data_IF_421827438715
#
_entry.id   IF_421827438715
#
_cell.length_a   1.000
_cell.length_b   1.000
_cell.length_c   1.000
_cell.angle_alpha   90.00
_cell.angle_beta   90.00
_cell.angle_gamma   90.00
#
_symmetry.space_group_name_H-M   'P 1'
#
loop_
_entity.id
_entity.type
_entity.pdbx_description
1 polymer ?
#
# COMPACT_ATOMS: atom_id res chain seq x y z
N UNK A 1 6.90 -11.20 -9.98
CA UNK A 1 7.29 -9.53 -9.81
C UNK A 1 7.61 -8.74 -8.78
N UNK A 2 8.71 -8.79 -8.22
CA UNK A 2 8.39 -8.45 -6.68
C UNK A 2 7.78 -6.45 -6.91
N UNK A 3 7.50 -6.20 -5.79
CA UNK A 3 7.17 -4.35 -5.79
C UNK A 3 8.15 -3.86 -4.62
N UNK A 4 9.23 -3.15 -5.15
CA UNK A 4 10.04 -1.94 -4.87
C UNK A 4 9.36 -1.52 -3.47
N UNK A 5 9.97 -1.21 -2.30
CA UNK A 5 9.33 -0.80 -1.25
C UNK A 5 10.11 0.15 -0.55
N UNK A 6 9.37 1.53 -0.89
CA UNK A 6 9.93 2.87 -0.50
C UNK A 6 10.15 2.66 0.96
N UNK A 7 11.24 2.88 2.04
CA UNK A 7 11.15 2.96 3.30
C UNK A 7 11.26 2.23 4.12
N UNK A 8 12.23 1.07 3.86
CA UNK A 8 12.42 -0.32 4.28
C UNK A 8 13.21 -0.24 5.90
N UNK A 9 12.96 0.93 6.81
CA UNK A 9 13.72 1.30 7.58
C UNK A 9 15.44 1.66 7.76
N UNK A 10 15.89 2.12 6.60
CA UNK A 10 17.14 1.96 6.43
C UNK A 10 17.61 4.00 6.90
N UNK A 11 16.18 4.79 7.00
CA UNK A 11 16.69 6.19 7.29
C UNK A 11 15.41 5.90 8.51
N UNK A 12 15.87 7.30 9.40
CA UNK A 12 15.28 7.54 10.47
C UNK A 12 13.31 7.89 10.16
N UNK A 13 13.20 7.37 8.54
CA UNK A 13 11.70 6.85 8.21
C UNK A 13 10.85 8.21 7.92
N UNK A 14 11.28 9.31 8.63
CA UNK A 14 10.42 10.42 8.87
C UNK A 14 10.42 11.78 7.47
N UNK A 15 11.83 11.58 6.99
CA UNK A 15 12.75 13.15 6.50
C UNK A 15 11.64 13.26 5.21
N UNK A 16 11.71 11.42 4.48
CA UNK A 16 11.14 12.04 2.99
C UNK A 16 9.31 11.64 3.03
N UNK A 17 9.19 12.11 4.23
CA UNK A 17 7.83 11.90 5.01
C UNK A 17 7.23 13.56 5.59
N UNK A 18 8.32 14.08 5.97
CA UNK A 18 8.03 15.87 6.01
C UNK A 18 7.16 16.54 5.16
N UNK A 19 6.21 17.80 6.08
CA UNK A 19 4.99 18.42 5.19
C UNK A 19 4.19 17.46 3.84
N UNK A 20 4.39 15.76 3.76
CA UNK A 20 3.17 15.77 3.09
C UNK A 20 1.82 15.61 3.47
N UNK A 21 0.84 15.78 2.44
CA UNK A 21 -0.70 15.93 2.54
C UNK A 21 -1.22 14.72 2.01
N UNK A 22 -2.14 14.04 2.29
CA UNK A 22 -3.00 13.45 1.49
C UNK A 22 -4.59 13.22 1.46
N UNK A 23 -5.09 13.24 0.47
CA UNK A 23 -6.76 13.65 0.43
C UNK A 23 -7.12 11.41 -0.05
N UNK A 24 -8.13 11.54 0.95
CA UNK A 24 -8.60 10.09 0.30
C UNK A 24 -10.06 10.46 -0.72
N UNK A 25 -9.71 10.28 -2.11
CA UNK A 25 -10.35 10.00 -3.18
C UNK A 25 -11.13 9.20 -3.44
N UNK A 26 -12.83 8.97 -3.95
CA UNK A 26 -13.39 7.62 -4.25
C UNK A 26 -12.83 7.33 -5.50
N UNK A 27 -12.75 6.18 -5.82
CA UNK A 27 -12.74 5.41 -7.11
C UNK A 27 -13.65 5.59 -8.16
N UNK A 28 -13.69 6.77 -8.65
CA UNK A 28 -14.79 6.88 -9.43
C UNK A 28 -13.94 6.99 -11.04
N UNK A 29 -15.37 6.32 -12.17
CA UNK A 29 -14.87 6.66 -13.62
C UNK A 29 -15.81 7.69 -13.99
N UNK A 30 -15.48 8.45 -14.22
CA UNK A 30 -16.54 9.53 -15.24
C UNK A 30 -16.71 8.90 -16.37
N UNK A 31 -17.64 7.92 -16.75
CA UNK A 31 -18.32 7.77 -18.28
C UNK A 31 -18.71 8.98 -18.63
N UNK A 32 -18.11 8.86 -20.18
CA UNK A 32 -18.64 10.47 -21.12
C UNK A 32 -19.65 10.04 -21.15
N UNK A 33 -20.17 11.77 -21.56
CA UNK A 33 -21.39 12.60 -21.73
C UNK A 33 -22.02 11.98 -22.19
N UNK A 34 -23.76 11.72 -21.77
CA UNK A 34 -24.63 11.59 -22.02
C UNK A 34 -25.53 12.84 -22.63
N UNK A 35 -24.92 14.04 -22.80
CA UNK A 35 -25.29 15.29 -23.51
C UNK A 35 -24.75 16.33 -22.10
N UNK A 36 -25.29 17.69 -22.82
CA UNK A 36 -24.85 18.82 -21.64
C UNK A 36 -25.50 19.02 -20.49
N UNK A 37 -24.57 18.64 -19.71
CA UNK A 37 -24.61 18.42 -17.92
C UNK A 37 -24.46 17.82 -17.00
N UNK A 38 -24.67 16.36 -17.64
CA UNK A 38 -25.08 15.36 -17.47
C UNK A 38 -23.69 14.18 -17.20
N UNK A 39 -22.63 14.24 -16.14
CA UNK A 39 -21.60 13.49 -16.05
C UNK A 39 -22.50 12.52 -15.41
N UNK A 40 -22.15 10.75 -15.87
CA UNK A 40 -22.29 9.86 -14.84
C UNK A 40 -21.19 9.23 -14.08
N UNK A 41 -21.03 9.35 -12.84
CA UNK A 41 -20.14 8.76 -12.28
C UNK A 41 -20.09 7.76 -11.51
N UNK A 42 -19.42 6.86 -11.48
CA UNK A 42 -19.34 5.39 -11.50
C UNK A 42 -18.54 5.10 -10.27
N UNK A 43 -18.59 4.68 -9.22
CA UNK A 43 -17.85 4.40 -7.97
C UNK A 43 -17.48 2.80 -8.41
N UNK A 44 -15.92 2.54 -9.00
CA UNK A 44 -15.54 1.51 -9.25
C UNK A 44 -15.41 0.37 -8.32
N UNK A 45 -15.07 0.91 -6.74
CA UNK A 45 -14.28 0.36 -6.09
C UNK A 45 -15.29 1.29 -4.54
N UNK A 46 -15.64 0.06 -3.85
CA UNK A 46 -16.16 0.12 -2.19
C UNK A 46 -15.16 1.12 -1.43
N UNK A 47 -14.16 1.31 -1.61
CA UNK A 47 -12.71 1.98 -1.03
C UNK A 47 -12.23 3.44 -1.37
N UNK A 48 -11.67 4.12 -0.79
CA UNK A 48 -11.30 5.22 -0.90
C UNK A 48 -9.56 4.84 -1.87
N UNK A 49 -9.32 5.85 -2.27
CA UNK A 49 -8.22 5.63 -3.22
C UNK A 49 -7.39 7.00 -2.12
N UNK A 50 -6.04 6.85 -1.58
CA UNK A 50 -5.17 8.02 -0.83
C UNK A 50 -4.10 8.36 -2.32
N UNK A 51 -4.28 9.96 -2.53
CA UNK A 51 -3.22 10.63 -2.97
C UNK A 51 -2.47 11.55 -1.97
N UNK A 52 -1.14 11.14 -2.18
CA UNK A 52 -0.02 12.00 -1.47
C UNK A 52 -0.06 12.96 -2.65
N UNK A 53 0.20 14.31 -1.58
CA UNK A 53 1.34 15.56 -2.44
C UNK A 53 2.05 15.90 -1.25
N UNK A 54 3.24 17.05 -1.30
CA UNK A 54 3.95 17.86 -1.25
C UNK A 54 3.77 19.29 -1.32
N UNK A 55 2.68 20.33 -1.19
CA UNK A 55 2.49 21.37 -1.40
C UNK A 55 3.33 22.26 -0.92
N UNK A 56 4.32 22.27 -0.29
CA UNK A 56 5.39 23.05 -0.65
C UNK A 56 6.27 22.73 -1.47
N UNK A 57 6.64 21.52 -2.17
CA UNK A 57 7.34 20.75 -2.88
C UNK A 57 8.21 19.88 -2.10
N UNK A 58 9.34 18.96 -2.51
CA UNK A 58 10.27 18.50 -1.98
C UNK A 58 11.54 19.29 -1.55
N UNK A 59 11.64 19.39 -0.15
CA UNK A 59 13.26 19.44 -0.09
C UNK A 59 14.07 19.05 -0.71
N UNK A 60 15.77 19.53 -0.58
CA UNK A 60 16.78 18.77 -1.23
C UNK A 60 17.03 17.05 -0.76
N UNK A 61 16.80 16.84 0.47
CA UNK A 61 17.30 15.71 1.03
C UNK A 61 16.13 14.77 0.67
N UNK A 62 15.00 15.45 0.97
CA UNK A 62 13.57 14.22 0.28
C UNK A 62 13.80 14.37 -0.87
N UNK A 63 14.16 15.18 -1.97
CA UNK A 63 14.23 14.70 -2.82
C UNK A 63 15.16 13.79 -3.79
N UNK A 64 16.12 13.84 -3.12
CA UNK A 64 17.75 13.12 -3.05
C UNK A 64 16.90 11.55 -2.67
N UNK A 65 16.60 11.66 -1.44
CA UNK A 65 16.12 9.92 -1.12
C UNK A 65 15.16 9.47 -2.16
N UNK A 66 13.73 9.95 -2.46
CA UNK A 66 12.91 9.54 -3.41
C UNK A 66 13.75 9.80 -5.05
N UNK A 67 14.66 10.08 -5.38
CA UNK A 67 15.35 10.09 -6.90
C UNK A 67 16.34 8.65 -6.69
N UNK A 68 16.90 8.67 -5.28
CA UNK A 68 17.71 7.27 -5.37
C UNK A 68 17.06 6.20 -5.30
N UNK A 69 16.04 6.07 -4.25
CA UNK A 69 14.39 5.07 -5.04
C UNK A 69 14.61 4.72 -6.35
N UNK A 70 13.79 5.59 -6.65
CA UNK A 70 12.91 5.54 -7.93
C UNK A 70 14.18 4.95 -9.14
N UNK A 71 15.23 5.73 -8.86
CA UNK A 71 16.49 4.99 -10.13
C UNK A 71 16.94 3.86 -9.81
N UNK A 72 17.51 3.64 -8.46
CA UNK A 72 17.95 1.91 -8.10
C UNK A 72 17.08 0.85 -8.59
N UNK A 73 15.85 1.24 -8.47
CA UNK A 73 14.50 0.11 -9.11
C UNK A 73 13.73 0.95 -10.70
N UNK A 74 14.54 1.72 -11.53
CA UNK A 74 14.07 1.64 -12.56
C UNK A 74 12.44 2.16 -12.63
N UNK A 75 11.95 2.88 -11.75
CA UNK A 75 10.23 3.00 -11.94
C UNK A 75 10.43 4.42 -12.31
N UNK A 76 9.59 4.58 -13.38
CA UNK A 76 9.27 5.80 -14.05
C UNK A 76 7.41 6.00 -13.96
N UNK A 77 6.79 4.78 -14.07
CA UNK A 77 5.27 4.69 -13.91
C UNK A 77 5.01 3.65 -12.84
N UNK A 78 6.26 2.49 -12.69
CA UNK A 78 5.70 1.29 -12.47
C UNK A 78 5.34 1.40 -10.91
N UNK A 79 4.53 0.54 -10.52
CA UNK A 79 3.79 0.50 -9.07
C UNK A 79 5.07 0.05 -8.43
N UNK A 80 4.84 0.84 -6.96
CA UNK A 80 5.83 0.27 -5.90
C UNK A 80 5.22 0.50 -4.37
N UNK A 81 5.59 0.04 -3.43
CA UNK A 81 5.22 -0.37 -1.75
C UNK A 81 5.60 1.25 -1.10
N UNK A 82 4.95 1.41 -0.51
CA UNK A 82 5.13 2.76 0.26
C UNK A 82 4.81 2.63 1.90
N UNK A 83 5.78 2.58 2.52
CA UNK A 83 5.23 2.74 4.57
C UNK A 83 5.01 4.14 5.04
N UNK A 84 3.81 4.45 4.60
CA UNK A 84 3.49 5.59 5.08
C UNK A 84 3.28 5.77 6.88
N UNK A 85 3.93 6.87 7.04
CA UNK A 85 4.40 6.99 8.94
C UNK A 85 2.72 7.00 9.79
N UNK A 86 1.84 7.57 8.56
CA UNK A 86 0.78 7.88 9.67
C UNK A 86 -0.54 6.84 9.17
N UNK A 87 0.03 6.09 8.81
CA UNK A 87 -0.95 4.31 8.89
C UNK A 87 -0.92 3.65 10.14
N UNK A 88 -2.24 3.36 10.80
CA UNK A 88 -2.26 3.07 11.79
C UNK A 88 -1.98 1.01 11.33
N UNK A 89 -1.44 0.72 12.57
CA UNK A 89 -0.85 -0.90 12.45
C UNK A 89 -2.51 -1.15 12.40
N UNK A 90 -2.48 -2.52 11.41
CA UNK A 90 -3.70 -3.33 10.79
C UNK A 90 -3.85 -4.57 12.31
N UNK A 91 -4.76 -4.53 12.98
CA UNK A 91 -4.45 -5.34 14.28
C UNK A 91 -5.76 -6.59 13.62
N UNK A 92 -5.60 -7.50 13.86
CA UNK A 92 -6.31 -8.96 14.09
C UNK A 92 -7.11 -9.07 12.87
N UNK A 93 -6.43 -8.91 12.02
CA UNK A 93 -6.69 -8.62 10.67
C UNK A 93 -7.10 -10.43 10.31
N UNK A 94 -8.12 -10.98 9.98
CA UNK A 94 -8.92 -11.85 9.26
C UNK A 94 -8.13 -12.67 8.62
N UNK A 95 -7.39 -13.89 7.90
CA UNK A 95 -7.07 -14.28 6.89
C UNK A 95 -8.34 -14.95 5.99
N UNK A 96 -7.71 -15.49 4.92
CA UNK A 96 -8.44 -16.09 4.07
C UNK A 96 -7.86 -17.51 3.57
N UNK A 97 -9.30 -18.38 4.22
CA UNK A 97 -10.52 -18.34 5.06
C UNK A 97 -9.84 -18.20 5.96
N UNK A 98 -10.98 -18.00 6.52
CA UNK A 98 -11.40 -17.13 8.26
C UNK A 98 -10.89 -18.57 8.77
N UNK A 99 -10.82 -19.54 8.74
CA UNK A 99 -10.65 -20.81 9.48
C UNK A 99 -9.46 -21.94 8.48
N UNK A 100 -9.00 -22.41 9.94
CA UNK A 100 -8.15 -23.61 9.67
C UNK A 100 -8.81 -24.80 8.81
N UNK A 101 -7.76 -25.10 8.31
CA UNK A 101 -8.60 -27.01 7.58
C UNK A 101 -7.77 -28.04 8.69
N UNK A 102 -6.99 -27.58 8.91
CA UNK A 102 -6.04 -28.49 10.16
C UNK A 102 -4.69 -29.62 8.71
N UNK A 103 -4.67 -28.86 7.83
CA UNK A 103 -3.49 -29.36 6.95
C UNK A 103 -2.81 -27.96 6.38
N UNK A 104 -3.35 -26.74 5.81
CA UNK A 104 -3.03 -25.80 5.09
C UNK A 104 -2.33 -25.01 6.28
N UNK A 105 -0.93 -24.13 5.79
CA UNK A 105 -0.05 -23.54 6.07
C UNK A 105 -0.51 -21.86 5.37
N UNK A 106 -0.09 -21.90 4.69
CA UNK A 106 -0.36 -20.38 3.97
C UNK A 106 -2.23 -20.05 4.11
N UNK A 107 -1.81 -18.85 4.33
CA UNK A 107 -3.49 -18.04 4.10
C UNK A 107 -3.72 -16.83 3.82
N UNK A 108 -4.44 -15.82 3.09
CA UNK A 108 -4.11 -14.76 2.34
C UNK A 108 -4.85 -13.72 2.81
N UNK A 109 -4.37 -12.34 3.02
CA UNK A 109 -4.91 -11.74 3.26
C UNK A 109 -6.22 -11.13 3.05
N UNK A 110 -7.49 -10.88 3.26
CA UNK A 110 -8.98 -10.56 2.69
C UNK A 110 -8.94 -9.72 0.85
N UNK A 111 -9.85 -10.75 0.02
CA UNK A 111 -9.47 -10.50 -0.93
C UNK A 111 -10.49 -10.01 -1.84
N UNK A 112 -11.28 -9.65 -1.32
CA UNK A 112 -12.39 -8.74 -1.46
C UNK A 112 -12.72 -7.40 -1.45
N UNK A 113 -12.89 -6.54 -2.21
CA UNK A 113 -13.03 -5.10 -2.28
C UNK A 113 -13.85 -4.84 -1.21
N UNK A 114 -14.71 -5.15 -0.79
CA UNK A 114 -15.38 -4.72 0.25
C UNK A 114 -14.51 -4.93 1.72
N UNK A 115 -13.78 -5.25 1.59
CA UNK A 115 -12.94 -5.48 3.04
C UNK A 115 -11.83 -4.30 2.92
N UNK A 116 -12.23 -3.64 4.29
CA UNK A 116 -10.69 -2.66 4.27
C UNK A 116 -9.53 -2.75 4.08
N UNK A 117 -9.30 -3.92 4.50
CA UNK A 117 -8.01 -4.94 4.46
C UNK A 117 -7.55 -4.72 2.83
N UNK A 118 -8.49 -5.07 2.02
CA UNK A 118 -8.06 -5.23 0.58
C UNK A 118 -7.09 -4.70 -0.14
N UNK A 119 -6.78 -3.21 0.36
CA UNK A 119 -5.86 -2.54 -0.60
C UNK A 119 -4.16 -2.53 0.46
N UNK A 120 -4.43 -3.28 1.65
CA UNK A 120 -2.85 -3.35 2.23
C UNK A 120 -2.02 -4.17 2.23
N UNK A 121 -0.62 -4.64 1.85
CA UNK A 121 0.33 -5.27 1.82
C UNK A 121 0.88 -5.42 2.89
N UNK A 122 1.18 -6.75 3.69
CA UNK A 122 1.83 -6.81 4.86
C UNK A 122 3.28 -6.13 4.90
N UNK A 123 4.01 -5.81 5.54
CA UNK A 123 5.28 -5.44 5.53
C UNK A 123 6.30 -6.55 6.21
N UNK A 124 7.03 -7.21 5.43
CA UNK A 124 7.79 -8.43 6.16
C UNK A 124 8.47 -7.80 7.27
N UNK A 125 8.54 -8.89 8.47
CA UNK A 125 9.00 -8.96 9.44
C UNK A 125 8.30 -7.97 10.51
N UNK A 126 7.36 -7.28 10.61
CA UNK A 126 6.54 -6.83 10.90
C UNK A 126 4.91 -7.64 11.23
N UNK A 127 4.60 -8.59 10.86
CA UNK A 127 3.76 -9.86 11.13
C UNK A 127 3.84 -10.63 12.17
N UNK A 128 2.70 -10.53 12.94
CA UNK A 128 2.36 -11.35 14.19
C UNK A 128 1.04 -12.23 13.56
N UNK A 129 1.46 -13.36 13.80
CA UNK A 129 0.38 -14.52 13.33
C UNK A 129 -0.57 -15.12 14.58
N UNK A 130 -1.87 -14.91 14.39
CA UNK A 130 -2.92 -15.64 15.53
C UNK A 130 -3.73 -16.66 14.91
N UNK A 131 -4.27 -17.86 15.59
CA UNK A 131 -4.80 -18.76 15.91
C UNK A 131 -5.88 -19.22 16.77
N UNK A 132 -6.95 -19.26 16.98
CA UNK A 132 -7.50 -19.17 18.16
C UNK A 132 -7.61 -17.94 18.59
N UNK A 133 -7.06 -16.90 18.44
CA UNK A 133 -6.89 -15.33 19.44
C UNK A 133 -5.23 -16.09 19.99
N UNK A 134 -4.15 -16.77 20.05
CA UNK A 134 -3.24 -17.34 20.50
C UNK A 134 -2.25 -16.93 19.72
N UNK A 135 -1.09 -16.43 19.86
CA UNK A 135 0.26 -16.05 19.17
C UNK A 135 0.74 -17.43 18.67
N UNK A 136 1.30 -17.51 17.40
CA UNK A 136 1.58 -18.42 16.56
C UNK A 136 2.92 -18.06 15.69
N UNK A 137 3.49 -18.66 15.34
CA UNK A 137 5.16 -18.30 14.90
C UNK A 137 4.78 -18.36 13.19
N UNK A 138 4.91 -16.99 12.11
CA UNK A 138 4.83 -16.79 11.08
C UNK A 138 6.09 -17.69 10.67
N UNK A 139 6.26 -18.28 8.95
CA UNK A 139 7.49 -18.56 8.88
C UNK A 139 7.29 -18.17 8.03
N UNK A 140 6.98 -17.15 7.10
CA UNK A 140 7.02 -16.85 6.09
C UNK A 140 6.11 -15.77 5.45
N UNK A 141 6.13 -14.69 4.69
CA UNK A 141 5.15 -13.75 4.35
C UNK A 141 5.77 -13.23 2.87
N UNK A 142 4.45 -13.36 2.32
CA UNK A 142 4.73 -12.95 0.58
C UNK A 142 4.14 -11.64 0.85
N UNK A 143 4.44 -10.62 0.66
CA UNK A 143 4.13 -9.34 0.51
C UNK A 143 2.98 -9.46 -0.64
N UNK A 144 3.37 -9.03 -1.86
CA UNK A 144 2.84 -8.98 -3.26
C UNK A 144 1.94 -10.04 -3.37
N UNK A 145 1.85 -11.27 -2.73
CA UNK A 145 0.82 -12.17 -2.96
C UNK A 145 0.04 -11.80 -2.13
N UNK A 146 0.09 -11.11 -1.00
CA UNK A 146 -0.30 -11.06 0.37
C UNK A 146 -0.96 -12.15 1.11
N UNK A 147 0.14 -13.30 1.26
CA UNK A 147 0.18 -14.33 2.38
C UNK A 147 0.90 -14.40 3.18
N UNK A 148 0.57 -14.98 4.24
CA UNK A 148 1.38 -15.43 5.16
C UNK A 148 1.23 -17.11 5.29
N UNK A 149 2.10 -17.57 5.78
CA UNK A 149 2.73 -18.72 5.85
C UNK A 149 3.16 -19.11 6.89
N UNK A 150 2.17 -19.40 8.06
CA UNK A 150 2.29 -20.16 9.75
C UNK A 150 3.86 -21.60 9.52
N UNK A 151 4.13 -21.39 10.78
CA UNK A 151 4.96 -22.72 10.77
C UNK A 151 4.23 -24.34 11.22
N UNK A 152 3.27 -24.06 11.57
CA UNK A 152 2.14 -25.38 11.57
C UNK A 152 0.88 -25.25 11.39
N UNK A 153 0.36 -26.18 10.61
CA UNK A 153 -0.99 -25.64 10.08
C UNK A 153 -1.98 -25.31 11.50
N UNK A 154 -2.85 -24.52 11.13
CA UNK A 154 -3.97 -23.94 12.77
C UNK A 154 -4.75 -25.50 12.31
N UNK A 155 -4.87 -25.79 13.49
CA UNK A 155 -6.08 -26.74 13.64
C UNK A 155 -7.37 -26.97 12.96
N UNK A 156 -8.32 -27.29 12.52
CA UNK A 156 -9.65 -27.07 11.74
C UNK A 156 -10.50 -26.49 12.41
N UNK A 157 -10.73 -25.79 11.91
CA UNK A 157 -12.02 -24.91 12.23
C UNK A 157 -11.49 -23.39 13.41
N UNK A 158 -10.12 -23.54 13.75
CA UNK A 158 -9.32 -22.50 14.40
C UNK A 158 -9.50 -21.24 13.59
N UNK A 159 -9.80 -20.26 14.24
CA UNK A 159 -10.22 -18.70 13.48
C UNK A 159 -8.29 -18.85 13.22
N UNK A 160 -8.01 -17.80 12.07
CA UNK A 160 -6.55 -17.13 12.06
C UNK A 160 -6.55 -15.69 11.81
N UNK A 161 -5.68 -15.03 11.80
CA UNK A 161 -5.64 -14.16 11.65
C UNK A 161 -3.93 -13.39 11.88
N UNK A 162 -4.42 -12.04 11.66
CA UNK A 162 -2.55 -11.35 11.85
C UNK A 162 -2.76 -10.15 12.45
N UNK A 163 -1.43 -9.62 12.87
CA UNK A 163 -1.77 -7.87 12.92
C UNK A 163 -0.20 -7.82 11.98
N UNK A 164 -0.08 -6.44 11.71
CA UNK A 164 0.80 -6.24 10.75
C UNK A 164 0.70 -4.96 10.29
N UNK A 165 2.20 -4.36 10.25
CA UNK A 165 2.38 -2.97 9.54
C UNK A 165 1.69 -2.84 7.98
N UNK A 166 0.70 -1.93 7.67
CA UNK A 166 0.76 -2.17 6.06
C UNK A 166 1.37 -1.00 5.59
N UNK A 167 1.32 -1.95 4.51
CA UNK A 167 2.17 -1.42 3.24
C UNK A 167 0.99 -0.91 1.48
N UNK A 168 1.13 0.59 1.24
CA UNK A 168 -0.02 0.90 -0.24
C UNK A 168 0.99 0.86 -1.05
N UNK A 169 0.21 -0.06 -2.12
CA UNK A 169 0.68 -0.29 -3.65
C UNK A 169 0.36 1.52 -4.21
N UNK A 170 1.64 1.99 -4.52
CA UNK A 170 1.28 3.27 -5.22
C UNK A 170 2.23 3.65 -6.35
N UNK A 171 1.95 4.48 -7.31
CA UNK A 171 2.49 5.11 -8.35
C UNK A 171 2.62 6.13 -8.56
N UNK A 172 3.52 7.01 -9.53
CA UNK A 172 3.72 8.48 -9.68
C UNK A 172 2.78 9.12 -10.31
N UNK A 173 1.93 9.99 -10.13
CA UNK A 173 1.07 10.56 -10.52
C UNK A 173 0.96 11.46 -12.08
N UNK A 174 2.10 11.48 -11.93
CA UNK A 174 2.85 11.92 -13.45
C UNK A 174 4.14 11.40 -14.00
N UNK A 175 4.71 11.61 -14.76
CA UNK A 175 6.01 11.19 -15.62
C UNK A 175 7.24 11.95 -14.86
N UNK A 176 6.79 13.18 -15.30
CA UNK A 176 7.70 14.50 -14.79
C UNK A 176 8.02 14.81 -13.32
N UNK A 177 7.53 14.22 -13.10
CA UNK A 177 7.90 14.95 -11.50
C UNK A 177 9.24 14.63 -10.71
N UNK A 178 10.40 14.29 -11.74
CA UNK A 178 11.54 14.52 -11.25
C UNK A 178 12.44 14.29 -12.13
N UNK A 179 11.78 15.00 -13.77
CA UNK A 179 12.25 15.17 -15.10
C UNK A 179 12.84 16.45 -14.75
N UNK A 180 14.38 16.83 -14.35
CA UNK A 180 14.07 18.38 -14.35
C UNK A 180 13.62 19.32 -15.78
N UNK A 181 12.79 20.22 -15.36
CA UNK A 181 12.66 21.43 -16.07
C UNK A 181 11.28 22.14 -15.42
N UNK A 182 10.53 21.63 -14.75
CA UNK A 182 9.41 22.75 -13.98
C UNK A 182 9.95 23.44 -12.94
N UNK A 183 11.00 23.87 -12.88
CA UNK A 183 11.14 24.73 -11.70
C UNK A 183 10.23 26.14 -11.82
N UNK A 184 8.89 26.06 -11.75
CA UNK A 184 8.13 26.31 -10.76
C UNK A 184 8.80 27.49 -9.28
N UNK A 185 9.70 28.46 -9.88
CA UNK A 185 10.39 28.85 -8.39
C UNK A 185 11.44 27.58 -7.64
N UNK A 186 12.23 26.60 -8.40
CA UNK A 186 12.94 26.07 -7.69
C UNK A 186 12.61 25.04 -6.28
N UNK A 187 11.37 24.46 -6.77
CA UNK A 187 10.69 23.33 -5.74
C UNK A 187 10.69 22.30 -6.85
N UNK A 188 10.82 21.16 -6.19
CA UNK A 188 10.20 19.84 -6.96
C UNK A 188 9.04 19.38 -5.99
N UNK A 189 8.26 18.94 -7.06
CA UNK A 189 6.72 18.46 -6.87
C UNK A 189 6.81 16.97 -6.87
N UNK A 190 6.29 16.28 -6.12
CA UNK A 190 5.51 14.76 -6.00
C UNK A 190 4.08 14.64 -5.52
N UNK A 191 3.92 13.81 -6.70
CA UNK A 191 2.98 13.39 -6.23
C UNK A 191 2.26 11.95 -6.67
N UNK A 192 2.13 11.23 -5.44
CA UNK A 192 1.72 9.80 -5.49
C UNK A 192 0.13 9.33 -5.43
N UNK A 193 0.12 8.20 -6.40
CA UNK A 193 -1.72 8.04 -6.65
C UNK A 193 -1.91 6.34 -6.06
N UNK A 194 -2.63 6.01 -4.76
CA UNK A 194 -2.84 4.74 -4.37
C UNK A 194 -3.04 3.99 -5.64
N UNK A 195 -3.57 3.12 -5.84
CA UNK A 195 -3.45 1.93 -6.83
C UNK A 195 -4.17 0.93 -5.94
N UNK A 196 -5.67 0.16 -6.51
CA UNK A 196 -6.29 -1.12 -5.96
C UNK A 196 -5.54 -2.32 -6.96
N UNK A 197 -5.37 -3.42 -6.32
CA UNK A 197 -5.34 -4.39 -7.37
C UNK A 197 -6.41 -4.69 -8.11
N UNK A 198 -6.28 -4.92 -9.34
CA UNK A 198 -6.89 -5.63 -10.89
C UNK A 198 -7.33 -6.80 -10.84
#
# INVERSE_FOLDING_TARGET
MAYAIFNDGSTDGREPWADYEFTDEPFVEVLEDHGPGASERVELFACTRRRYRWPAGLTEAQRVAWEAFLQAHGITRDAFLIEDPRDPVRELVALEPAVGDGVRVTFSLPTSESSPDFRWYPKQGSVEGYVAGAPIAVASVNTDGRAVTFVVPPAAFAAVAVTYRGLRLVRLGSTSAFQGTTQRYGRYELDLRELLRS
#
